data_IF_653915237301
#
_entry.id   IF_653915237301
#
_cell.length_a   1.000
_cell.length_b   1.000
_cell.length_c   1.000
_cell.angle_alpha   90.00
_cell.angle_beta   90.00
_cell.angle_gamma   90.00
#
_symmetry.space_group_name_H-M   'P 1'
#
loop_
_entity.id
_entity.type
_entity.pdbx_description
1 polymer ?
#
# COMPACT_ATOMS: atom_id res chain seq x y z
N UNK A 1 18.47 0.40 6.45
CA UNK A 1 17.25 0.35 7.53
C UNK A 1 16.15 1.87 6.70
N UNK A 2 15.27 1.49 6.72
CA UNK A 2 14.03 2.11 6.25
C UNK A 2 13.13 3.27 7.42
N UNK A 3 13.47 2.87 9.18
CA UNK A 3 12.78 3.20 10.14
C UNK A 3 13.88 3.84 11.04
N UNK A 4 15.06 3.54 10.28
CA UNK A 4 15.96 4.70 11.27
C UNK A 4 15.75 5.98 11.92
N UNK A 5 16.09 6.62 12.53
CA UNK A 5 15.58 8.11 12.98
C UNK A 5 16.55 8.81 12.53
N UNK A 6 17.96 8.71 12.30
CA UNK A 6 18.96 9.23 11.73
C UNK A 6 18.87 9.40 10.43
N UNK A 7 18.75 10.49 10.12
CA UNK A 7 18.92 10.87 8.24
C UNK A 7 18.94 12.19 8.08
N UNK A 8 18.79 13.00 6.90
CA UNK A 8 18.99 13.87 6.21
C UNK A 8 18.29 13.64 4.86
N UNK A 9 17.58 14.94 4.55
CA UNK A 9 16.86 14.92 3.50
C UNK A 9 16.32 16.67 3.51
N UNK A 10 16.57 17.28 2.07
CA UNK A 10 15.91 18.50 2.07
C UNK A 10 15.16 18.87 2.17
N UNK A 11 13.93 20.06 2.95
CA UNK A 11 13.63 20.97 3.41
C UNK A 11 11.99 20.46 2.62
N UNK A 12 12.47 21.05 0.94
CA UNK A 12 11.76 21.35 -0.16
C UNK A 12 10.94 19.69 -0.71
N UNK A 13 11.45 19.05 -0.09
CA UNK A 13 11.31 17.37 0.03
C UNK A 13 10.42 17.29 0.78
N UNK A 14 10.73 17.24 1.68
CA UNK A 14 9.63 16.86 2.98
C UNK A 14 8.46 17.51 2.72
N UNK A 15 8.48 19.17 2.77
CA UNK A 15 7.29 20.07 3.04
C UNK A 15 6.41 19.29 1.15
N UNK A 16 6.85 18.64 0.22
CA UNK A 16 6.08 18.32 -0.92
C UNK A 16 5.34 17.12 -0.51
N UNK A 17 5.58 16.44 1.07
CA UNK A 17 4.95 15.01 0.88
C UNK A 17 4.60 14.99 2.44
N UNK A 18 4.37 16.51 2.85
CA UNK A 18 3.73 16.62 4.09
C UNK A 18 2.59 16.56 4.59
N UNK A 19 1.33 16.12 3.47
CA UNK A 19 0.17 15.87 3.48
C UNK A 19 -0.13 14.10 3.77
N UNK A 20 1.17 13.44 3.32
CA UNK A 20 1.03 11.98 3.41
C UNK A 20 1.71 11.29 4.62
N UNK A 21 2.17 12.39 5.51
CA UNK A 21 2.74 11.87 7.21
C UNK A 21 1.40 11.77 7.69
N UNK A 22 1.86 10.72 8.39
CA UNK A 22 0.93 10.36 9.70
C UNK A 22 1.13 11.28 11.13
N UNK A 23 -0.14 11.50 12.05
CA UNK A 23 -0.55 11.94 13.04
C UNK A 23 0.69 11.65 14.22
N UNK A 24 1.58 10.17 13.55
CA UNK A 24 1.98 9.67 14.69
C UNK A 24 3.44 9.40 14.43
N UNK A 25 3.48 7.98 14.67
CA UNK A 25 4.52 6.82 14.37
C UNK A 25 4.65 6.47 12.55
N UNK A 26 5.67 6.39 12.28
CA UNK A 26 5.99 6.40 10.68
C UNK A 26 6.48 7.37 10.04
N UNK A 27 6.27 8.48 10.07
CA UNK A 27 7.08 9.67 9.33
C UNK A 27 8.74 9.21 8.67
N UNK A 28 8.86 8.49 9.63
CA UNK A 28 10.59 7.94 8.67
C UNK A 28 10.54 7.13 7.40
N UNK A 29 9.11 6.40 7.79
CA UNK A 29 8.91 5.50 6.62
C UNK A 29 8.23 6.03 5.58
N UNK A 30 7.39 7.05 5.40
CA UNK A 30 6.55 7.97 4.53
C UNK A 30 7.29 8.52 3.81
N UNK A 31 8.30 9.40 4.55
CA UNK A 31 9.15 10.25 3.42
C UNK A 31 10.47 9.22 2.94
N UNK A 32 10.87 8.23 3.43
CA UNK A 32 11.54 7.41 2.54
C UNK A 32 11.03 6.95 1.64
N UNK A 33 9.68 6.38 1.69
CA UNK A 33 8.97 5.58 0.67
C UNK A 33 8.58 6.58 -0.46
N UNK A 34 7.84 7.87 0.30
CA UNK A 34 7.70 8.90 -1.06
C UNK A 34 9.26 8.94 -1.40
N UNK A 35 10.07 9.49 -1.17
CA UNK A 35 11.35 9.83 -1.75
C UNK A 35 11.48 8.51 -2.94
N UNK A 36 11.13 7.16 -2.49
CA UNK A 36 12.20 6.11 -3.32
C UNK A 36 10.73 6.06 -4.45
N UNK A 37 9.33 6.14 -4.12
CA UNK A 37 8.26 5.77 -5.51
C UNK A 37 8.16 7.21 -6.01
N UNK A 38 8.65 8.15 -5.53
CA UNK A 38 8.88 9.55 -6.56
C UNK A 38 10.77 9.75 -7.36
N UNK A 39 10.81 8.41 -7.32
CA UNK A 39 12.15 8.38 -7.88
C UNK A 39 13.76 9.34 -7.38
N UNK A 40 13.67 9.52 -6.50
CA UNK A 40 14.73 10.23 -5.70
C UNK A 40 15.68 9.20 -5.18
N UNK A 41 17.17 9.84 -5.84
CA UNK A 41 18.21 9.12 -4.67
C UNK A 41 18.23 9.13 -3.07
N UNK A 42 17.86 7.79 -2.93
CA UNK A 42 17.76 7.29 -1.60
C UNK A 42 19.40 6.30 -1.04
N UNK A 43 20.04 7.14 -0.13
CA UNK A 43 21.70 6.51 0.13
C UNK A 43 21.30 5.56 1.50
N UNK A 44 21.81 4.66 1.53
CA UNK A 44 21.89 3.77 3.31
C UNK A 44 23.32 3.82 3.28
N UNK A 45 23.77 5.12 4.55
CA UNK A 45 25.48 5.14 4.77
C UNK A 45 25.18 3.72 6.23
N UNK A 46 25.88 2.88 6.49
CA UNK A 46 26.37 2.04 7.46
C UNK A 46 26.80 2.78 8.77
N UNK A 47 26.27 2.63 9.91
CA UNK A 47 26.68 3.16 11.23
C UNK A 47 27.28 1.99 12.06
N UNK A 48 27.86 2.25 13.14
CA UNK A 48 27.98 1.68 13.74
C UNK A 48 26.73 1.85 15.63
N UNK A 49 25.98 0.69 15.55
CA UNK A 49 25.14 0.96 16.45
C UNK A 49 24.70 -0.08 17.23
N UNK A 50 24.75 0.82 18.62
CA UNK A 50 25.15 0.29 20.40
C UNK A 50 23.64 -0.48 20.64
N UNK A 51 23.83 -1.20 21.15
CA UNK A 51 22.24 -2.17 21.51
C UNK A 51 21.85 -1.05 22.42
N UNK A 52 20.57 -1.04 22.10
CA UNK A 52 19.40 0.03 22.95
C UNK A 52 19.55 -0.70 24.25
N UNK A 53 19.65 0.76 24.90
CA UNK A 53 19.06 0.65 26.81
C UNK A 53 17.21 0.70 26.85
N UNK A 54 16.54 0.07 27.84
CA UNK A 54 15.37 0.37 27.77
C UNK A 54 14.63 -0.71 27.03
N UNK A 55 13.03 -0.43 27.36
CA UNK A 55 12.09 -1.30 25.97
C UNK A 55 11.44 -0.48 24.96
N UNK A 56 11.16 -1.42 24.15
CA UNK A 56 10.80 -0.77 22.94
C UNK A 56 9.29 -0.45 23.19
N UNK A 57 8.58 1.09 22.72
CA UNK A 57 7.61 1.74 22.98
C UNK A 57 6.84 1.36 21.61
N UNK A 58 7.14 0.64 20.68
CA UNK A 58 6.19 0.10 19.84
C UNK A 58 5.35 -1.06 20.55
N UNK A 59 4.46 -0.87 19.66
CA UNK A 59 3.06 -1.86 19.83
C UNK A 59 2.88 -2.84 18.73
N UNK A 60 3.47 -3.36 18.78
CA UNK A 60 3.86 -5.13 17.42
C UNK A 60 2.25 -4.76 16.39
N UNK A 61 1.39 -5.45 17.15
CA UNK A 61 0.10 -5.39 16.60
C UNK A 61 -0.31 -4.27 15.90
N UNK A 62 -0.55 -3.20 16.76
CA UNK A 62 -1.30 -1.72 16.53
C UNK A 62 -0.71 -1.23 15.47
N UNK A 63 1.16 -1.35 15.74
CA UNK A 63 1.76 -0.51 14.85
C UNK A 63 2.09 -1.14 13.16
N UNK A 64 2.21 -2.37 13.26
CA UNK A 64 2.26 -2.73 12.19
C UNK A 64 1.10 -2.89 11.27
N UNK A 65 -0.07 -2.53 11.65
CA UNK A 65 -1.23 -2.72 10.82
C UNK A 65 -0.96 -0.91 10.54
N UNK A 66 -0.81 -0.34 11.46
CA UNK A 66 -0.50 1.14 10.99
C UNK A 66 0.03 1.51 9.64
N UNK A 67 1.29 0.97 9.82
CA UNK A 67 2.53 0.87 9.04
C UNK A 67 1.67 -0.19 7.88
N UNK A 68 1.29 -0.77 7.43
CA UNK A 68 0.55 -1.70 6.28
C UNK A 68 -0.03 -0.68 5.34
N UNK A 69 -1.58 -0.06 6.22
CA UNK A 69 -2.51 0.79 5.66
C UNK A 69 -1.36 2.01 5.47
N UNK A 70 -0.30 2.55 5.94
CA UNK A 70 0.62 3.46 5.60
C UNK A 70 1.17 2.66 4.14
N UNK A 71 1.97 2.03 4.21
CA UNK A 71 2.48 1.54 2.77
C UNK A 71 1.21 1.98 1.51
N UNK A 72 0.44 0.56 1.48
CA UNK A 72 -0.57 0.90 0.75
C UNK A 72 -1.27 2.14 0.50
N UNK A 73 -1.51 3.69 1.65
CA UNK A 73 -1.58 4.38 1.21
C UNK A 73 -0.84 5.37 0.18
N UNK A 74 0.52 5.32 0.06
CA UNK A 74 2.05 5.90 -0.07
C UNK A 74 1.88 4.81 -1.91
N UNK A 75 1.81 3.74 -1.49
CA UNK A 75 1.82 3.08 -2.89
C UNK A 75 0.56 3.85 -3.63
N UNK A 76 -0.67 3.94 -3.22
CA UNK A 76 -1.69 4.10 -4.04
C UNK A 76 -1.81 5.12 -4.04
N UNK A 77 -1.10 6.34 -3.46
CA UNK A 77 -1.15 7.52 -3.92
C UNK A 77 0.38 8.00 -5.53
N UNK A 78 0.87 6.84 -5.27
CA UNK A 78 1.98 7.02 -6.48
C UNK A 78 1.62 6.62 -7.82
N UNK A 79 1.05 4.81 -7.58
CA UNK A 79 0.86 4.13 -8.72
C UNK A 79 -0.36 3.65 -8.14
N UNK A 80 -1.49 3.58 -7.86
CA UNK A 80 -3.06 2.85 -7.60
C UNK A 80 -3.12 1.60 -8.35
N UNK A 81 -2.50 0.92 -9.72
CA UNK A 81 -2.74 0.06 -10.27
C UNK A 81 -1.71 -0.91 -9.48
N UNK A 82 -0.65 -0.60 -8.53
CA UNK A 82 0.30 -1.64 -8.27
C UNK A 82 -0.74 -2.19 -6.61
N UNK A 83 -1.62 -1.56 -6.87
CA UNK A 83 -2.63 -1.68 -5.03
C UNK A 83 -3.77 -2.38 -5.48
N UNK A 84 -4.34 -2.20 -6.45
CA UNK A 84 -6.04 -2.58 -7.24
C UNK A 84 -5.71 -3.76 -8.13
N UNK A 85 -4.57 -3.55 -8.78
CA UNK A 85 -4.70 -4.59 -9.81
C UNK A 85 -4.65 -6.19 -8.95
N UNK A 86 -2.96 -6.37 -8.39
CA UNK A 86 -3.02 -7.58 -7.75
C UNK A 86 -4.10 -7.89 -6.98
N UNK A 87 -4.92 -7.30 -6.13
CA UNK A 87 -6.18 -7.22 -5.51
C UNK A 87 -7.17 -8.12 -6.44
N UNK A 88 -7.62 -7.27 -7.34
CA UNK A 88 -8.46 -7.48 -8.17
C UNK A 88 -8.30 -8.99 -8.71
N UNK A 89 -6.79 -9.28 -9.28
CA UNK A 89 -6.28 -10.82 -9.92
C UNK A 89 -7.04 -11.73 -8.73
N UNK A 90 -6.55 -11.46 -7.58
CA UNK A 90 -6.46 -12.31 -6.41
C UNK A 90 -8.04 -12.60 -5.66
N UNK A 91 -8.81 -11.68 -5.87
CA UNK A 91 -10.40 -11.89 -5.86
C UNK A 91 -10.80 -12.52 -7.06
N UNK A 92 -10.33 -12.22 -8.60
CA UNK A 92 -11.11 -12.71 -9.45
C UNK A 92 -10.83 -13.88 -9.88
N UNK A 93 -9.17 -14.69 -9.27
CA UNK A 93 -8.89 -16.20 -9.30
C UNK A 93 -10.01 -16.69 -8.17
N UNK A 94 -10.19 -16.22 -7.12
CA UNK A 94 -11.40 -16.73 -6.23
C UNK A 94 -12.75 -16.80 -6.65
N UNK A 95 -13.51 -16.01 -7.20
CA UNK A 95 -14.53 -15.85 -7.96
C UNK A 95 -14.51 -16.84 -9.21
N UNK A 96 -13.62 -17.15 -9.73
CA UNK A 96 -14.11 -17.83 -11.02
C UNK A 96 -13.80 -19.20 -10.17
N UNK A 97 -12.78 -19.89 -9.59
CA UNK A 97 -12.73 -20.75 -8.74
C UNK A 97 -14.07 -21.09 -8.44
N UNK A 98 -14.52 -20.64 -7.78
CA UNK A 98 -16.21 -20.38 -6.94
C UNK A 98 -16.69 -20.82 -8.11
N UNK A 99 -17.47 -20.24 -9.10
CA UNK A 99 -17.98 -20.19 -10.08
C UNK A 99 -17.78 -21.44 -10.88
N UNK A 100 -17.11 -22.38 -11.25
CA UNK A 100 -16.37 -23.04 -11.91
C UNK A 100 -16.76 -24.43 -11.21
N UNK A 101 -16.58 -24.44 -9.49
CA UNK A 101 -16.21 -25.55 -8.37
C UNK A 101 -18.30 -25.52 -8.08
N UNK A 102 -18.80 -24.75 -8.49
CA UNK A 102 -20.47 -24.62 -8.16
C UNK A 102 -20.81 -25.31 -9.56
N UNK A 103 -20.99 -24.88 -10.61
CA UNK A 103 -21.27 -25.45 -11.88
C UNK A 103 -20.76 -26.49 -11.97
N UNK A 104 -20.11 -27.33 -11.69
CA UNK A 104 -19.85 -28.50 -11.84
C UNK A 104 -20.26 -29.16 -10.56
N UNK A 105 -20.52 -28.75 -10.05
CA UNK A 105 -21.53 -30.03 -8.63
C UNK A 105 -23.00 -29.79 -8.82
N UNK A 106 -23.06 -28.94 -9.20
CA UNK A 106 -24.83 -27.97 -8.80
C UNK A 106 -25.72 -27.74 -9.83
N UNK A 107 -24.91 -28.01 -11.33
CA UNK A 107 -24.86 -27.31 -12.66
C UNK A 107 -25.65 -25.88 -12.77
N UNK A 108 -25.95 -25.26 -11.32
CA UNK A 108 -26.07 -23.63 -11.34
C UNK A 108 -25.01 -23.15 -11.31
N UNK A 109 -25.59 -21.50 -11.23
CA UNK A 109 -24.76 -20.63 -11.41
C UNK A 109 -24.82 -20.27 -10.04
N UNK A 110 -23.62 -20.23 -9.00
CA UNK A 110 -23.66 -19.85 -7.51
C UNK A 110 -23.81 -18.07 -7.55
N UNK A 111 -25.02 -18.02 -6.89
CA UNK A 111 -25.14 -16.24 -6.50
C UNK A 111 -23.87 -15.40 -5.90
N UNK A 112 -23.32 -16.79 -4.64
CA UNK A 112 -22.11 -16.02 -4.10
C UNK A 112 -20.54 -15.92 -5.41
N UNK A 113 -20.85 -16.76 -6.21
CA UNK A 113 -19.95 -16.56 -7.20
C UNK A 113 -20.02 -15.39 -8.06
N UNK A 114 -21.58 -15.03 -8.69
CA UNK A 114 -22.11 -14.11 -9.39
C UNK A 114 -21.06 -12.66 -8.52
N UNK A 115 -21.29 -12.50 -7.43
CA UNK A 115 -21.39 -11.46 -6.44
C UNK A 115 -19.77 -11.37 -6.13
N UNK A 116 -19.37 -12.48 -5.75
CA UNK A 116 -17.52 -12.08 -6.14
C UNK A 116 -17.11 -11.89 -7.03
N UNK A 117 -17.92 -11.88 -8.06
CA UNK A 117 -17.40 -11.18 -9.81
C UNK A 117 -17.70 -10.17 -9.74
N UNK A 118 -18.81 -9.65 -9.49
CA UNK A 118 -19.10 -7.98 -9.11
C UNK A 118 -17.85 -7.45 -8.44
N UNK A 119 -17.61 -7.75 -7.63
CA UNK A 119 -16.58 -7.34 -6.30
C UNK A 119 -15.70 -6.83 -7.07
N UNK A 120 -15.03 -8.04 -7.30
CA UNK A 120 -13.80 -8.09 -8.53
C UNK A 120 -14.01 -7.17 -9.34
N UNK A 121 -14.76 -7.06 -9.98
CA UNK A 121 -14.76 -6.05 -11.30
C UNK A 121 -15.12 -4.18 -10.58
N UNK A 122 -15.48 -4.12 -9.50
CA UNK A 122 -15.47 -2.93 -8.64
C UNK A 122 -14.54 -2.37 -8.40
N UNK A 123 -13.97 -3.38 -7.91
CA UNK A 123 -12.13 -3.39 -7.40
C UNK A 123 -11.19 -2.59 -8.78
N UNK A 124 -11.54 -3.61 -9.45
CA UNK A 124 -10.94 -2.97 -11.29
C UNK A 124 -11.49 -1.59 -11.39
N UNK A 125 -12.26 -1.71 -11.17
CA UNK A 125 -12.42 -0.14 -11.67
C UNK A 125 -12.49 0.94 -11.14
N UNK A 126 -12.31 0.99 -9.37
CA UNK A 126 -11.85 1.45 -8.64
C UNK A 126 -10.38 1.58 -8.62
N UNK A 127 -9.59 0.77 -9.18
CA UNK A 127 -7.99 1.11 -10.01
C UNK A 127 -7.50 1.68 -10.80
N UNK A 128 -8.86 1.55 -11.73
CA UNK A 128 -8.54 2.46 -13.03
C UNK A 128 -9.19 3.92 -12.68
N UNK A 129 -10.33 3.79 -11.85
CA UNK A 129 -10.54 5.57 -11.41
C UNK A 129 -9.86 6.33 -10.90
N UNK A 130 -8.82 5.53 -9.88
CA UNK A 130 -8.02 5.95 -8.94
C UNK A 130 -6.58 6.43 -9.65
N UNK A 131 -6.25 5.54 -10.97
CA UNK A 131 -4.98 6.12 -11.14
C UNK A 131 -5.16 7.05 -12.30
N UNK A 132 -6.85 6.97 -13.16
CA UNK A 132 -6.88 8.44 -13.90
C UNK A 132 -7.01 9.54 -12.89
N UNK A 133 -7.53 9.85 -11.84
CA UNK A 133 -7.36 10.92 -10.98
C UNK A 133 -6.36 11.17 -10.48
N UNK A 134 -4.78 10.05 -10.59
CA UNK A 134 -3.45 10.28 -9.90
C UNK A 134 -2.67 10.98 -11.48
N UNK A 135 -3.37 10.50 -12.47
CA UNK A 135 -2.78 10.77 -13.60
C UNK A 135 -3.27 12.14 -13.84
N UNK A 136 -4.16 12.66 -14.32
CA UNK A 136 -5.27 14.36 -13.81
C UNK A 136 -4.42 15.06 -13.12
N UNK A 137 -3.93 14.68 -11.50
CA UNK A 137 -3.88 15.37 -10.86
C UNK A 137 -2.23 16.21 -10.87
N UNK A 138 -1.26 15.10 -11.83
CA UNK A 138 0.16 15.28 -12.00
C UNK A 138 0.03 16.37 -13.46
N UNK A 139 -0.68 16.56 -14.56
CA UNK A 139 -1.13 17.35 -15.63
C UNK A 139 -1.52 18.86 -15.08
#
# INVERSE_FOLDING_TARGET
DLNSGLRAFRRDLAMKYFHLFPDGFSFTTTITLASLCDGHRVEFIPIDYTKRSGKSKIRPLRDTFNFIVLIIRVAAYFDPLRVFLPASFFTGFISLTMLVYYFYKDGGVSDAGVLACMVTLLIFMMGILADLVVRRSRS
#
